data_IF_176224797838
#
_entry.id   IF_176224797838
#
_cell.length_a   1.000
_cell.length_b   1.000
_cell.length_c   1.000
_cell.angle_alpha   90.00
_cell.angle_beta   90.00
_cell.angle_gamma   90.00
#
_symmetry.space_group_name_H-M   'P 1'
#
loop_
_entity.id
_entity.type
_entity.pdbx_description
1 polymer ?
#
# COMPACT_ATOMS: atom_id res chain seq x y z
N UNK A 1 23.15 -18.95 -18.71
CA UNK A 1 22.29 -19.45 -17.18
C UNK A 1 22.87 -18.28 -15.47
N UNK A 2 24.08 -16.98 -15.95
CA UNK A 2 24.23 -15.95 -15.22
C UNK A 2 23.13 -14.78 -15.31
N UNK A 3 22.01 -14.94 -16.28
CA UNK A 3 21.23 -14.30 -16.23
C UNK A 3 20.07 -14.55 -14.78
N UNK A 4 19.60 -15.35 -14.89
CA UNK A 4 18.57 -16.19 -13.84
C UNK A 4 19.52 -15.99 -12.70
N UNK A 5 20.39 -15.65 -12.14
CA UNK A 5 20.58 -15.49 -10.79
C UNK A 5 20.99 -14.16 -10.36
N UNK A 6 20.87 -13.30 -11.17
CA UNK A 6 20.90 -11.69 -10.54
C UNK A 6 19.53 -11.61 -10.74
N UNK A 7 18.48 -11.56 -11.70
CA UNK A 7 17.32 -10.86 -11.28
C UNK A 7 17.01 -12.36 -9.87
N UNK A 8 17.12 -13.19 -9.82
CA UNK A 8 16.71 -13.69 -8.31
C UNK A 8 16.82 -12.94 -7.18
N UNK A 9 18.58 -12.74 -7.17
CA UNK A 9 18.91 -12.33 -6.22
C UNK A 9 18.31 -10.31 -6.13
N UNK A 10 17.88 -9.97 -6.58
CA UNK A 10 17.12 -8.52 -6.90
C UNK A 10 15.47 -8.32 -6.31
N UNK A 11 15.27 -9.89 -6.93
CA UNK A 11 13.66 -10.22 -6.05
C UNK A 11 13.65 -10.12 -4.75
N UNK A 12 14.78 -10.75 -4.34
CA UNK A 12 14.98 -11.29 -3.09
C UNK A 12 14.78 -9.93 -1.96
N UNK A 13 16.09 -9.60 -2.82
CA UNK A 13 16.47 -7.85 -1.60
C UNK A 13 15.14 -6.56 -2.23
N UNK A 14 14.44 -6.88 -2.78
CA UNK A 14 13.28 -6.35 -2.64
C UNK A 14 12.19 -6.40 -1.75
N UNK A 15 12.33 -7.57 -2.29
CA UNK A 15 11.10 -8.41 -1.30
C UNK A 15 11.47 -7.97 0.74
N UNK A 16 12.71 -8.67 0.86
CA UNK A 16 13.31 -8.51 1.93
C UNK A 16 12.88 -7.01 2.65
N UNK A 17 13.26 -5.58 1.67
CA UNK A 17 12.87 -4.25 1.99
C UNK A 17 12.02 -4.13 2.50
N UNK A 18 10.67 -4.56 1.27
CA UNK A 18 9.47 -4.13 1.99
C UNK A 18 8.81 -5.25 2.89
N UNK A 19 9.31 -6.23 3.60
CA UNK A 19 9.04 -7.40 4.99
C UNK A 19 9.84 -6.19 5.57
N UNK A 20 10.87 -5.44 5.51
CA UNK A 20 11.40 -4.78 7.05
C UNK A 20 10.50 -3.96 6.93
N UNK A 21 9.97 -2.98 5.62
CA UNK A 21 9.10 -1.88 6.01
C UNK A 21 7.96 -2.34 6.78
N UNK A 22 7.30 -3.47 6.34
CA UNK A 22 5.90 -3.65 7.20
C UNK A 22 5.96 -4.28 8.63
N UNK A 23 7.13 -4.97 9.02
CA UNK A 23 7.66 -4.78 10.12
C UNK A 23 7.66 -3.86 10.98
N UNK A 24 8.45 -2.47 10.79
CA UNK A 24 9.30 -1.47 11.13
C UNK A 24 7.49 -0.63 11.48
N UNK A 25 6.67 -0.56 10.48
CA UNK A 25 5.25 -0.21 10.10
C UNK A 25 4.64 -1.10 11.48
N UNK A 26 4.31 -2.16 11.58
CA UNK A 26 3.68 -3.11 12.28
C UNK A 26 4.46 -2.89 13.74
N UNK A 27 5.26 -2.30 13.92
CA UNK A 27 5.52 -2.18 15.36
C UNK A 27 5.04 -1.05 16.01
N UNK A 28 4.73 -0.05 15.21
CA UNK A 28 4.31 1.19 15.99
C UNK A 28 2.77 1.05 16.57
N UNK A 29 2.30 1.69 17.74
CA UNK A 29 1.40 1.02 17.84
C UNK A 29 -0.40 1.88 17.53
N UNK A 30 -0.32 2.81 17.00
CA UNK A 30 -1.14 3.04 15.69
C UNK A 30 -1.47 2.70 14.71
N UNK A 31 -0.67 1.88 14.42
CA UNK A 31 -0.91 1.66 12.83
C UNK A 31 -1.80 0.03 12.79
N UNK A 32 -2.97 -0.17 11.41
CA UNK A 32 -3.86 -1.06 11.14
C UNK A 32 -3.87 -1.24 9.83
N UNK A 33 -3.22 -2.52 9.40
CA UNK A 33 -3.05 -3.02 8.07
C UNK A 33 -4.76 -3.66 7.74
N UNK A 34 -5.24 -2.77 6.77
CA UNK A 34 -6.51 -3.33 5.98
C UNK A 34 -6.62 -3.25 4.95
N UNK A 35 -7.18 -4.23 4.19
CA UNK A 35 -7.52 -4.89 2.92
C UNK A 35 -7.39 -5.81 2.58
N UNK A 36 -7.12 -6.33 1.42
CA UNK A 36 -7.32 -7.43 0.44
C UNK A 36 -6.25 -8.17 0.52
N UNK A 37 -5.42 -9.70 0.82
CA UNK A 37 -4.75 -10.37 0.99
C UNK A 37 -3.64 -10.25 2.46
N UNK A 38 -4.13 -9.08 3.54
CA UNK A 38 -3.33 -9.07 4.65
C UNK A 38 -3.52 -10.33 5.22
N UNK A 39 -4.88 -10.97 5.56
CA UNK A 39 -4.38 -12.04 6.52
C UNK A 39 -4.46 -13.21 5.78
N UNK A 40 -5.04 -13.61 4.83
CA UNK A 40 -5.08 -15.01 3.67
C UNK A 40 -3.52 -15.50 3.79
N UNK A 41 -2.90 -16.77 3.63
CA UNK A 41 -1.83 -16.71 3.17
C UNK A 41 -1.74 -17.44 1.41
N UNK A 42 -0.50 -17.09 1.24
CA UNK A 42 0.35 -17.84 -0.25
C UNK A 42 -0.10 -16.58 -1.38
N UNK A 43 -0.04 -15.05 -0.49
CA UNK A 43 0.12 -13.84 -1.62
C UNK A 43 1.48 -13.61 -1.41
N UNK A 44 2.21 -12.70 -2.26
CA UNK A 44 3.39 -11.97 -2.18
C UNK A 44 3.01 -10.61 -1.42
N UNK A 45 1.30 -10.00 -1.25
CA UNK A 45 1.19 -9.21 -0.60
C UNK A 45 1.41 -9.87 1.33
N UNK A 46 0.38 -11.37 1.21
CA UNK A 46 0.30 -11.72 2.56
C UNK A 46 1.87 -11.94 3.53
N UNK A 47 2.75 -12.48 2.43
CA UNK A 47 4.00 -12.68 2.75
C UNK A 47 4.46 -11.83 3.23
N UNK A 48 4.85 -10.48 2.82
CA UNK A 48 5.56 -9.09 3.61
C UNK A 48 5.12 -8.56 4.92
N UNK A 49 3.68 -9.46 5.33
CA UNK A 49 3.28 -9.27 6.61
C UNK A 49 3.41 -10.35 7.51
N UNK A 50 3.83 -11.22 7.27
CA UNK A 50 3.86 -12.29 7.91
C UNK A 50 4.13 -12.19 9.25
N UNK A 51 5.46 -11.41 9.69
CA UNK A 51 5.51 -11.13 10.90
C UNK A 51 4.68 -9.46 11.96
N UNK A 52 3.75 -8.94 11.28
CA UNK A 52 3.04 -8.14 11.56
C UNK A 52 2.09 -8.88 12.54
N UNK A 53 1.70 -8.48 13.82
CA UNK A 53 0.92 -8.75 14.73
C UNK A 53 0.12 -9.01 13.84
N UNK A 54 -1.43 -10.19 14.54
CA UNK A 54 -2.56 -10.48 13.92
C UNK A 54 -3.56 -9.28 14.32
N UNK A 55 -3.29 -8.92 15.37
CA UNK A 55 -4.37 -7.68 16.02
C UNK A 55 -4.54 -6.33 15.43
N UNK A 56 -3.28 -6.82 14.10
CA UNK A 56 -3.19 -5.14 13.66
C UNK A 56 -3.90 -5.40 11.78
N UNK A 57 -3.88 -6.77 12.20
CA UNK A 57 -4.34 -7.11 10.51
C UNK A 57 -5.91 -6.96 10.46
N UNK A 58 -6.72 -6.57 8.85
CA UNK A 58 -8.02 -6.42 8.65
C UNK A 58 -8.46 -6.97 7.68
N UNK A 59 -8.47 -8.20 7.23
CA UNK A 59 -9.33 -8.45 6.01
C UNK A 59 -10.14 -8.06 5.62
N UNK A 60 -10.71 -7.28 4.45
CA UNK A 60 -11.53 -6.81 3.62
C UNK A 60 -12.22 -8.10 3.28
N UNK A 61 -13.45 -7.65 2.68
CA UNK A 61 -14.03 -8.19 1.37
C UNK A 61 -13.99 -7.54 0.33
N UNK A 62 -13.59 -8.33 -0.95
CA UNK A 62 -13.47 -7.43 -2.48
C UNK A 62 -14.72 -6.21 -2.67
N UNK A 63 -14.47 -5.20 -2.28
CA UNK A 63 -15.07 -3.92 -2.17
C UNK A 63 -13.75 -2.95 -2.05
N UNK A 64 -13.30 -2.50 -3.10
CA UNK A 64 -11.86 -1.12 -3.24
C UNK A 64 -12.91 0.18 -2.46
N UNK A 65 -14.18 -0.09 -3.01
CA UNK A 65 -14.35 1.57 -2.63
C UNK A 65 -15.17 1.60 -0.92
N UNK A 66 -15.50 0.54 0.16
CA UNK A 66 -15.71 0.22 1.06
C UNK A 66 -14.60 0.23 1.87
N UNK A 67 -13.30 -0.48 1.23
CA UNK A 67 -11.59 -0.64 1.42
C UNK A 67 -11.45 1.17 2.01
N UNK A 68 -11.57 1.63 0.63
CA UNK A 68 -10.90 2.84 0.78
C UNK A 68 -11.95 4.41 2.03
N UNK A 69 -13.37 3.62 2.10
CA UNK A 69 -13.96 4.73 3.25
C UNK A 69 -13.69 4.03 4.49
N UNK A 70 -13.34 2.57 4.94
CA UNK A 70 -12.83 1.96 5.96
C UNK A 70 -11.44 2.40 6.36
N UNK A 71 -10.89 2.93 5.35
CA UNK A 71 -9.32 3.68 5.49
C UNK A 71 -9.07 4.66 5.95
N UNK A 72 -10.78 6.00 5.22
CA UNK A 72 -10.34 7.40 5.90
C UNK A 72 -11.58 7.26 7.14
N UNK A 73 -12.26 6.45 7.53
CA UNK A 73 -12.67 6.19 9.07
C UNK A 73 -11.56 6.25 9.96
N UNK A 74 -10.71 5.03 9.55
CA UNK A 74 -9.90 4.96 10.74
C UNK A 74 -8.50 5.64 10.98
N UNK A 75 -8.44 6.53 9.80
CA UNK A 75 -7.22 7.60 9.79
C UNK A 75 -8.36 8.79 10.60
N UNK A 76 -9.44 9.32 10.66
CA UNK A 76 -10.54 9.75 11.40
C UNK A 76 -10.14 10.28 12.68
N UNK A 77 -10.15 8.46 13.15
CA UNK A 77 -10.57 7.93 14.03
C UNK A 77 -8.72 7.87 14.78
N UNK A 78 -8.16 8.93 14.05
CA UNK A 78 -6.17 8.95 15.24
C UNK A 78 -5.66 7.85 14.86
N UNK A 79 -5.95 6.68 13.84
CA UNK A 79 -5.28 5.58 13.51
C UNK A 79 -4.26 5.80 12.14
N UNK A 80 -3.36 5.20 12.19
CA UNK A 80 -2.88 5.26 10.76
C UNK A 80 -3.31 4.17 9.91
N UNK A 81 -3.99 4.04 8.86
CA UNK A 81 -4.15 2.53 7.95
C UNK A 81 -3.30 2.51 7.31
N UNK A 82 -2.59 1.23 7.29
CA UNK A 82 -1.75 1.12 5.81
C UNK A 82 -2.72 0.08 5.38
N UNK A 83 -3.47 0.97 4.09
CA UNK A 83 -4.26 0.47 3.51
C UNK A 83 -3.84 -0.46 1.88
N UNK A 84 -4.00 -1.75 1.99
CA UNK A 84 -3.34 -2.92 0.75
C UNK A 84 -3.89 -3.18 -0.29
N UNK A 85 -3.66 -2.72 -1.21
CA UNK A 85 -4.51 -3.20 -2.61
C UNK A 85 -3.60 -3.58 -3.43
N UNK A 86 -3.72 -5.04 -3.73
CA UNK A 86 -3.00 -6.26 -4.59
C UNK A 86 -2.17 -5.50 -5.22
N UNK A 87 -3.46 -4.69 -6.63
CA UNK A 87 -2.80 -4.43 -7.89
C UNK A 87 -3.49 -2.99 -8.24
N UNK A 88 -3.09 -1.98 -8.52
CA UNK A 88 -3.19 -0.52 -9.03
C UNK A 88 -4.70 -0.67 -9.79
N UNK A 89 -5.13 -1.54 -10.50
CA UNK A 89 -6.09 -1.92 -11.39
C UNK A 89 -7.20 -2.16 -10.32
N UNK A 90 -6.87 -2.50 -9.41
CA UNK A 90 -8.10 -2.39 -8.39
C UNK A 90 -8.26 -1.69 -7.72
N UNK A 91 -7.19 -0.86 -7.04
CA UNK A 91 -7.82 0.44 -6.56
C UNK A 91 -8.07 1.71 -7.83
N UNK A 92 -8.26 1.44 -8.83
CA UNK A 92 -9.03 2.60 -9.81
C UNK A 92 -10.64 2.20 -9.35
N UNK A 93 -11.07 1.58 -8.54
CA UNK A 93 -12.51 1.39 -7.61
C UNK A 93 -12.44 2.86 -6.31
N UNK A 94 -11.66 2.72 -6.07
CA UNK A 94 -11.16 3.47 -4.74
C UNK A 94 -11.27 5.02 -4.78
N UNK A 95 -11.20 5.43 -5.98
CA UNK A 95 -10.29 6.95 -6.90
C UNK A 95 -11.20 7.82 -6.43
N UNK A 96 -12.48 7.85 -6.10
CA UNK A 96 -13.57 9.10 -5.46
C UNK A 96 -12.79 8.68 -4.01
N UNK A 97 -12.89 7.93 -2.93
CA UNK A 97 -13.13 7.87 -1.99
C UNK A 97 -11.24 8.73 -1.44
N UNK A 98 -10.36 8.28 -2.41
CA UNK A 98 -9.16 9.07 -2.15
C UNK A 98 -9.22 10.63 -2.88
N UNK A 99 -9.46 10.57 -3.93
CA UNK A 99 -9.68 11.90 -4.31
C UNK A 99 -10.38 12.98 -4.09
N UNK A 100 -11.67 12.59 -3.78
CA UNK A 100 -12.50 13.70 -3.34
C UNK A 100 -13.11 13.27 -1.57
N UNK A 101 -12.35 12.53 -1.00
CA UNK A 101 -12.46 12.38 0.33
C UNK A 101 -11.00 12.76 0.94
N UNK A 102 -10.15 11.13 0.79
CA UNK A 102 -9.12 11.70 1.56
C UNK A 102 -7.84 12.41 1.71
N UNK A 103 -7.80 12.85 0.22
CA UNK A 103 -7.05 13.83 -0.33
C UNK A 103 -7.70 15.60 0.13
N UNK A 104 -8.54 15.64 0.28
CA UNK A 104 -9.37 16.68 0.85
C UNK A 104 -9.69 16.76 2.39
N UNK A 105 -9.66 15.93 3.20
CA UNK A 105 -9.74 15.98 4.47
C UNK A 105 -9.18 17.41 5.41
N UNK A 106 -8.31 17.26 5.14
CA UNK A 106 -7.25 18.66 5.60
C UNK A 106 -7.41 20.12 4.79
N UNK A 107 -8.42 19.79 3.66
CA UNK A 107 -8.66 21.26 3.24
C UNK A 107 -10.05 21.55 3.63
N UNK A 108 -11.12 20.77 4.45
CA UNK A 108 -12.31 21.35 4.72
C UNK A 108 -12.85 20.66 6.12
N UNK A 109 -11.74 20.69 6.57
CA UNK A 109 -12.01 20.14 8.37
C UNK A 109 -10.41 20.40 8.94
N UNK A 110 -10.49 20.70 10.09
CA UNK A 110 -9.47 20.81 11.40
C UNK A 110 -8.80 19.25 11.46
N UNK A 111 -9.06 18.47 10.82
CA UNK A 111 -8.53 16.77 11.14
C UNK A 111 -7.09 16.59 10.48
N UNK A 112 -6.45 16.41 11.33
CA UNK A 112 -4.90 16.05 10.52
C UNK A 112 -4.82 14.44 10.21
N UNK A 113 -5.09 13.63 9.14
CA UNK A 113 -5.13 12.75 8.77
C UNK A 113 -4.26 12.09 8.50
N UNK A 114 -3.82 10.67 8.87
CA UNK A 114 -2.34 9.96 8.29
C UNK A 114 -2.83 8.79 7.69
N UNK A 115 -2.80 8.22 6.32
CA UNK A 115 -2.89 6.76 5.71
C UNK A 115 -1.83 7.06 4.83
N UNK A 116 -1.26 5.42 4.98
CA UNK A 116 -0.53 4.74 3.83
C UNK A 116 -0.97 4.10 2.65
N UNK A 117 -1.30 4.13 2.02
CA UNK A 117 -1.64 3.64 0.54
C UNK A 117 -0.51 2.69 -0.31
N UNK A 118 -0.99 1.08 -0.16
CA UNK A 118 0.23 0.59 -0.75
C UNK A 118 -0.53 -0.34 -2.23
N UNK A 119 -0.03 -0.47 -3.00
CA UNK A 119 -0.24 -1.09 -4.48
C UNK A 119 0.38 -1.36 -5.26
N UNK A 120 0.38 -2.67 -6.05
CA UNK A 120 1.31 -3.08 -6.40
C UNK A 120 1.15 -2.60 -8.41
N UNK A 121 2.21 -2.36 -9.11
CA UNK A 121 2.65 -1.95 -10.40
C UNK A 121 2.92 -2.96 -11.39
N UNK A 122 2.59 -3.64 -12.47
CA UNK A 122 2.84 -4.00 -13.52
C UNK A 122 3.73 -5.62 -13.07
N UNK A 123 3.25 -6.08 -12.21
CA UNK A 123 3.42 -7.24 -11.73
C UNK A 123 3.23 -8.62 -12.38
N UNK A 124 3.93 -9.35 -13.20
CA UNK A 124 3.91 -10.30 -14.22
C UNK A 124 4.08 -11.89 -13.32
N UNK A 125 4.87 -11.60 -12.01
CA UNK A 125 5.00 -12.71 -11.38
C UNK A 125 4.26 -13.05 -10.00
N UNK A 126 3.69 -14.42 -9.35
CA UNK A 126 4.17 -15.40 -10.11
C UNK A 126 3.24 -15.91 -10.92
N UNK A 127 2.55 -15.13 -11.78
CA UNK A 127 1.59 -15.14 -12.74
C UNK A 127 1.36 -14.65 -13.45
N UNK A 128 1.40 -14.43 -14.67
CA UNK A 128 1.17 -13.17 -15.32
C UNK A 128 -0.39 -12.46 -15.08
N UNK A 129 -0.96 -12.14 -14.85
CA UNK A 129 -1.76 -11.34 -15.05
C UNK A 129 -2.94 -10.86 -16.28
N UNK A 130 -2.43 -10.84 -17.00
CA UNK A 130 -2.80 -10.37 -18.54
C UNK A 130 -2.88 -8.52 -18.33
N UNK A 131 -3.41 -8.15 -19.92
CA UNK A 131 -3.26 -6.71 -19.60
C UNK A 131 -4.15 -5.93 -18.64
N UNK A 132 -5.07 -6.74 -18.09
CA UNK A 132 -6.02 -6.05 -17.25
C UNK A 132 -5.95 -5.46 -16.14
N UNK A 133 -4.65 -5.89 -15.55
CA UNK A 133 -3.99 -5.86 -14.20
C UNK A 133 -2.49 -5.55 -14.34
N UNK A 134 -1.63 -5.31 -15.13
CA UNK A 134 -0.50 -4.35 -14.82
C UNK A 134 -0.09 -3.12 -15.75
N UNK A 135 -1.71 -2.64 -15.25
CA UNK A 135 -1.90 -0.63 -15.66
C UNK A 135 -0.44 -0.18 -14.34
N UNK A 136 -0.21 0.78 -14.63
CA UNK A 136 0.47 1.94 -14.03
C UNK A 136 -0.09 3.16 -14.08
N UNK A 137 -0.64 3.99 -13.09
CA UNK A 137 -1.33 5.14 -13.14
C UNK A 137 -0.98 6.01 -12.34
N UNK A 138 0.52 5.79 -12.37
CA UNK A 138 0.94 6.91 -11.10
C UNK A 138 0.89 8.03 -11.29
N UNK A 139 0.90 8.50 -13.03
CA UNK A 139 1.16 9.98 -13.51
C UNK A 139 -0.81 10.32 -13.56
N UNK A 140 -0.96 9.83 -13.53
CA UNK A 140 -2.84 10.13 -13.33
C UNK A 140 -3.07 10.35 -12.37
N UNK A 141 -3.07 9.71 -11.35
CA UNK A 141 -2.90 10.14 -10.00
C UNK A 141 -2.09 11.03 -9.25
N UNK A 142 -1.23 11.59 -9.96
CA UNK A 142 -0.46 12.64 -9.50
C UNK A 142 -1.39 13.90 -10.03
N UNK A 143 -1.69 13.94 -11.39
CA UNK A 143 -2.77 15.21 -11.42
C UNK A 143 -3.58 15.56 -10.75
N UNK A 144 -4.41 13.94 -10.09
CA UNK A 144 -5.79 14.33 -9.60
C UNK A 144 -5.62 14.55 -7.99
N UNK A 145 -4.44 13.93 -7.71
CA UNK A 145 -4.10 14.51 -5.83
C UNK A 145 -3.31 15.61 -6.01
N UNK A 146 -4.04 16.71 -4.70
CA UNK A 146 -3.33 17.81 -4.05
C UNK A 146 -2.08 17.88 -2.80
N UNK A 147 -2.39 16.95 -2.08
CA UNK A 147 -1.78 16.77 -0.68
C UNK A 147 -1.34 15.19 -0.47
N UNK A 148 -1.60 14.27 -1.10
CA UNK A 148 -1.26 12.72 -0.91
C UNK A 148 0.06 12.52 -1.86
N UNK A 149 0.90 12.41 -1.60
CA UNK A 149 1.72 12.40 -2.11
C UNK A 149 2.01 10.37 -2.76
N UNK A 150 2.47 10.90 -4.10
CA UNK A 150 2.83 9.78 -4.66
C UNK A 150 4.10 8.97 -5.03
N UNK A 151 4.85 7.86 -4.42
CA UNK A 151 6.20 7.30 -4.66
C UNK A 151 5.61 6.14 -5.20
N UNK A 152 6.81 6.10 -6.12
CA UNK A 152 7.00 5.35 -7.10
C UNK A 152 8.26 4.58 -6.70
N UNK A 153 8.43 3.08 -6.11
CA UNK A 153 9.62 2.37 -5.80
C UNK A 153 9.92 1.53 -6.70
N UNK A 154 11.27 1.25 -7.66
CA UNK A 154 11.44 0.82 -8.13
C UNK A 154 12.74 0.00 -7.94
N UNK A 155 13.08 0.78 -6.73
CA UNK A 155 14.96 0.08 -6.33
C UNK A 155 14.58 -0.43 -4.85
N UNK A 156 15.26 -1.30 -4.48
CA UNK A 156 15.09 -1.92 -3.18
C UNK A 156 15.34 -0.51 -2.10
N UNK A 157 16.63 -0.11 -2.58
CA UNK A 157 16.97 0.95 -1.40
C UNK A 157 16.10 2.07 -0.79
N UNK A 158 14.97 1.94 -2.09
CA UNK A 158 14.16 3.19 -1.66
C UNK A 158 12.63 2.82 -0.64
N UNK A 159 12.75 1.59 -0.49
CA UNK A 159 11.57 1.01 -0.07
C UNK A 159 11.50 1.64 1.52
N UNK A 160 12.03 1.13 2.65
CA UNK A 160 12.30 1.50 3.70
C UNK A 160 12.41 3.20 4.10
N UNK A 161 12.99 3.79 3.61
CA UNK A 161 13.43 5.12 4.08
C UNK A 161 11.66 5.79 3.38
N UNK A 162 11.31 5.54 2.28
CA UNK A 162 10.13 5.76 2.09
C UNK A 162 9.09 5.62 3.11
N UNK A 163 8.98 4.72 3.51
CA UNK A 163 8.07 4.17 4.47
C UNK A 163 7.98 5.01 6.07
N UNK A 164 9.43 4.79 6.38
CA UNK A 164 9.62 5.78 7.46
C UNK A 164 9.53 6.90 7.35
N UNK A 165 9.62 7.90 6.07
CA UNK A 165 9.16 9.35 6.10
C UNK A 165 7.96 9.13 6.22
N UNK A 166 6.86 8.44 5.36
CA UNK A 166 5.67 8.45 5.30
C UNK A 166 4.71 8.53 6.68
N UNK A 167 5.37 7.31 7.52
CA UNK A 167 4.93 7.08 9.13
C UNK A 167 5.52 8.43 9.62
N UNK A 168 6.48 9.18 9.56
CA UNK A 168 6.88 10.00 10.54
C UNK A 168 6.21 11.58 9.86
N UNK A 169 5.86 11.68 8.28
CA UNK A 169 4.91 12.68 7.69
C UNK A 169 4.31 13.08 8.88
N UNK A 170 4.23 14.92 8.98
CA UNK A 170 3.02 15.64 10.22
C UNK A 170 1.98 15.97 9.24
#
# INVERSE_FOLDING_TARGET
MQVLGKEFNFNMKYFDELKRAMDFLGSHPDTIFVGQAVEYAGTAMTNTLKDVPENKKLELPVCEDLQAGITNGIALAGKIPISIYPRWNFFLLATNQVVSHLDKISLISDYKTKAIIRTGIGSIRPMHPQHQHIGDFTDAYRLMLSNIEIIRLDEPEQIFPAYEKALNRT
#
